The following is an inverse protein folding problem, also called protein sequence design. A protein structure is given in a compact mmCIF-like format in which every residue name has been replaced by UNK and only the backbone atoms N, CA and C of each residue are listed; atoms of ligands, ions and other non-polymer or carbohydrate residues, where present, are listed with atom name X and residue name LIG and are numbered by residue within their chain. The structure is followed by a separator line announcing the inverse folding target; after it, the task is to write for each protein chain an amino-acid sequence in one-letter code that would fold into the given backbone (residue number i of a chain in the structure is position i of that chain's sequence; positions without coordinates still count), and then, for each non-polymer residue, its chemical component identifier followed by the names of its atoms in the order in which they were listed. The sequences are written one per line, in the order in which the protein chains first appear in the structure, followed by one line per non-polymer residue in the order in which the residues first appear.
data_IF_429802445326
#
_entry.id   IF_429802445326
#
_cell.length_a   1.000
_cell.length_b   1.000
_cell.length_c   1.000
_cell.angle_alpha   90.00
_cell.angle_beta   90.00
_cell.angle_gamma   90.00
#
_symmetry.space_group_name_H-M   'P 1'
#
loop_
_entity.id
_entity.type
_entity.pdbx_description
1 polymer ?
#
# COMPACT_ATOMS: atom_id res chain seq x y z
N UNK A 1 -1.45 15.64 -8.68
CA UNK A 1 -1.76 16.68 -7.44
C UNK A 1 -1.24 15.48 -6.13
N UNK A 2 -2.19 14.42 -5.25
CA UNK A 2 -2.61 13.67 -4.22
C UNK A 2 -1.33 12.89 -4.19
N UNK A 3 -0.76 12.40 -5.51
CA UNK A 3 0.66 11.50 -5.68
C UNK A 3 1.38 12.30 -5.41
N UNK A 4 2.07 13.28 -5.84
CA UNK A 4 2.74 13.88 -5.21
C UNK A 4 2.81 14.69 -3.85
N UNK A 5 1.85 14.79 -3.57
CA UNK A 5 1.79 15.38 -1.81
C UNK A 5 1.79 14.18 -0.76
N UNK A 6 1.62 12.98 -1.10
CA UNK A 6 2.33 11.21 -0.41
C UNK A 6 3.26 11.26 -0.60
N UNK A 7 3.89 11.32 -1.62
CA UNK A 7 5.04 10.71 -2.10
C UNK A 7 6.58 11.43 -1.43
N UNK A 8 6.38 11.62 -0.87
CA UNK A 8 7.33 12.33 -0.27
C UNK A 8 8.45 13.59 -0.60
N UNK A 9 8.36 13.82 -1.91
CA UNK A 9 8.93 14.75 -2.47
C UNK A 9 8.84 15.96 -1.92
N UNK A 10 8.18 16.41 -1.11
CA UNK A 10 7.89 17.67 -0.23
C UNK A 10 8.59 17.73 0.88
N UNK A 11 8.40 17.42 1.53
CA UNK A 11 9.03 16.66 3.35
C UNK A 11 9.63 15.65 3.73
N UNK A 12 10.40 15.39 4.34
CA UNK A 12 10.36 13.45 4.59
C UNK A 12 9.55 13.77 5.64
N UNK A 13 8.73 12.63 5.63
CA UNK A 13 7.50 11.46 6.71
C UNK A 13 7.81 11.68 7.92
N UNK A 14 9.57 10.90 8.14
CA UNK A 14 10.37 10.69 9.04
C UNK A 14 10.61 12.11 10.30
N UNK A 15 9.95 13.20 9.90
CA UNK A 15 10.00 14.31 10.81
C UNK A 15 9.19 14.45 11.36
N UNK A 16 7.80 13.71 10.63
CA UNK A 16 6.55 13.94 11.36
C UNK A 16 6.48 13.31 12.39
N UNK A 17 6.74 11.83 12.38
CA UNK A 17 7.07 10.60 13.21
C UNK A 17 7.89 10.84 14.44
N UNK A 18 8.68 12.16 14.28
CA UNK A 18 10.13 12.29 15.82
C UNK A 18 9.59 13.58 16.07
N UNK A 19 8.32 14.20 15.89
CA UNK A 19 7.55 15.11 16.24
C UNK A 19 6.54 14.79 17.26
N UNK A 20 5.88 13.24 17.02
CA UNK A 20 5.03 12.63 17.47
C UNK A 20 3.90 13.21 16.34
N UNK A 21 3.56 14.19 15.11
CA UNK A 21 2.48 14.43 14.67
C UNK A 21 1.57 13.27 14.18
N UNK A 22 0.78 13.24 14.30
CA UNK A 22 -0.53 12.08 13.43
C UNK A 22 -1.08 12.89 12.64
N UNK A 23 -1.06 13.77 11.91
CA UNK A 23 -1.52 14.36 10.95
C UNK A 23 -1.36 13.69 9.61
N UNK A 24 -0.24 13.07 9.19
CA UNK A 24 0.38 12.21 8.05
C UNK A 24 -0.81 10.97 8.46
N UNK A 25 -1.01 10.00 9.62
CA UNK A 25 -1.75 8.90 9.38
C UNK A 25 -3.11 9.11 9.53
N UNK A 26 -4.02 10.47 10.11
CA UNK A 26 -4.88 10.87 9.44
C UNK A 26 -5.59 11.21 8.50
N UNK A 27 -4.77 11.60 7.33
CA UNK A 27 -4.77 12.48 6.01
C UNK A 27 -4.38 10.99 5.32
N UNK A 28 -4.04 9.97 5.79
CA UNK A 28 -4.05 8.59 5.26
C UNK A 28 -5.32 7.71 5.08
N UNK A 29 -5.78 7.86 6.63
CA UNK A 29 -6.83 7.21 7.23
C UNK A 29 -8.40 7.32 6.02
N UNK A 30 -8.84 9.12 6.30
CA UNK A 30 -9.64 9.91 5.51
C UNK A 30 -9.62 9.14 3.94
N UNK A 31 -8.06 9.49 3.51
CA UNK A 31 -7.78 9.22 1.74
C UNK A 31 -8.38 7.38 1.67
N UNK A 32 -7.73 6.80 2.38
CA UNK A 32 -8.54 5.07 2.63
C UNK A 32 -10.14 5.21 2.86
N UNK A 33 -10.85 5.52 3.39
CA UNK A 33 -11.91 5.63 3.74
C UNK A 33 -12.67 6.55 2.19
N UNK A 34 -11.99 7.24 1.88
CA UNK A 34 -12.68 7.96 0.44
C UNK A 34 -12.42 7.06 -0.47
N UNK A 35 -11.46 6.41 -0.74
CA UNK A 35 -11.39 5.29 -1.56
C UNK A 35 -11.85 4.17 -1.76
N UNK A 36 -12.30 3.92 -0.60
CA UNK A 36 -13.36 2.69 -0.21
C UNK A 36 -14.87 3.13 -0.49
N UNK A 37 -15.27 4.36 -0.04
CA UNK A 37 -16.48 4.55 -0.63
C UNK A 37 -16.91 4.58 -1.63
N UNK A 38 -16.29 4.41 -2.76
CA UNK A 38 -16.75 5.04 -4.47
C UNK A 38 -16.22 3.65 -4.64
N UNK A 39 -17.53 2.91 -5.52
CA UNK A 39 -17.28 1.32 -5.99
C UNK A 39 -16.02 1.09 -7.16
N UNK A 40 -15.32 0.53 -7.17
CA UNK A 40 -14.34 -0.12 -8.19
C UNK A 40 -14.49 0.34 -9.95
N UNK A 41 -15.99 -0.23 -9.97
CA UNK A 41 -17.06 0.02 -11.15
C UNK A 41 -16.84 1.25 -11.93
N UNK A 42 -17.04 2.25 -11.09
CA UNK A 42 -17.17 3.58 -11.45
C UNK A 42 -16.28 4.63 -11.48
N UNK A 43 -14.73 3.78 -10.86
CA UNK A 43 -13.65 4.33 -10.91
C UNK A 43 -13.01 3.70 -12.36
N UNK A 44 -13.47 2.29 -12.86
CA UNK A 44 -13.11 2.32 -13.69
C UNK A 44 -13.43 2.41 -15.31
N UNK A 45 -15.08 2.76 -15.16
CA UNK A 45 -15.76 3.38 -15.99
C UNK A 45 -14.80 4.61 -17.05
N UNK A 46 -14.01 5.46 -15.77
CA UNK A 46 -13.39 6.57 -16.53
C UNK A 46 -11.87 6.38 -16.49
N UNK A 47 -11.15 6.31 -17.72
CA UNK A 47 -9.98 5.59 -18.13
C UNK A 47 -8.59 6.85 -17.60
N UNK A 48 -8.85 7.74 -17.75
CA UNK A 48 -8.43 9.00 -16.75
C UNK A 48 -8.32 8.75 -15.22
N UNK A 49 -9.19 8.56 -14.81
CA UNK A 49 -9.81 8.39 -13.22
C UNK A 49 -8.89 7.00 -13.16
N UNK A 50 -9.18 6.06 -13.52
CA UNK A 50 -8.70 4.85 -13.41
C UNK A 50 -7.02 4.45 -13.58
N UNK A 51 -6.74 5.45 -14.31
CA UNK A 51 -4.46 6.21 -14.11
C UNK A 51 -4.25 6.25 -13.45
N UNK A 52 -5.50 7.35 -12.89
CA UNK A 52 -4.64 8.11 -11.67
C UNK A 52 -5.26 7.29 -10.59
N UNK A 53 -6.05 6.48 -10.17
CA UNK A 53 -6.12 5.41 -9.76
C UNK A 53 -4.87 4.67 -9.05
N UNK A 54 -4.54 3.69 -10.15
CA UNK A 54 -3.31 2.66 -10.14
C UNK A 54 -1.96 3.08 -9.80
N UNK A 55 -1.87 4.75 -10.43
CA UNK A 55 -0.81 5.09 -10.07
C UNK A 55 -0.58 6.31 -8.93
N UNK A 56 -1.81 5.73 -8.37
CA UNK A 56 -1.74 6.80 -6.33
C UNK A 56 -1.49 5.31 -5.50
N UNK A 57 -1.60 4.13 -5.90
CA UNK A 57 -2.13 3.47 -5.10
C UNK A 57 -0.43 2.76 -5.24
N UNK A 58 0.21 2.70 -6.18
CA UNK A 58 1.60 2.21 -6.53
C UNK A 58 2.32 3.10 -5.66
N UNK A 59 2.43 4.13 -5.47
CA UNK A 59 2.85 5.53 -4.62
C UNK A 59 2.69 5.52 -3.00
N UNK A 60 1.58 4.86 -2.92
CA UNK A 60 0.56 4.79 -1.38
C UNK A 60 1.75 3.43 -1.04
N UNK A 61 1.76 2.08 -2.04
CA UNK A 61 2.12 0.86 -1.56
C UNK A 61 4.07 0.89 -1.66
N UNK A 62 4.54 1.81 -2.81
CA UNK A 62 6.28 2.03 -2.34
C UNK A 62 6.53 2.60 -1.19
N UNK A 63 5.84 3.88 -1.16
CA UNK A 63 5.98 4.71 0.23
C UNK A 63 5.92 4.53 1.58
N UNK A 64 4.43 4.07 1.57
CA UNK A 64 3.60 3.77 2.92
C UNK A 64 2.94 2.60 3.34
N UNK A 65 3.99 1.49 2.78
CA UNK A 65 4.10 0.44 3.14
C UNK A 65 4.04 0.21 4.32
N UNK A 66 4.99 0.57 5.43
CA UNK A 66 4.56 0.62 7.04
C UNK A 66 3.01 1.18 7.85
N UNK A 67 2.52 2.12 6.91
CA UNK A 67 1.25 2.47 7.28
C UNK A 67 0.03 1.27 7.10
N UNK A 68 0.20 0.86 5.31
CA UNK A 68 -0.25 -0.17 5.48
C UNK A 68 -0.70 -1.42 5.88
N UNK A 69 0.86 -1.70 6.40
CA UNK A 69 0.89 -3.12 7.31
C UNK A 69 0.27 -3.10 8.86
N UNK A 70 -0.19 -1.74 9.11
CA UNK A 70 -1.07 -1.18 10.74
C UNK A 70 -2.70 -1.70 9.84
N UNK A 71 -2.93 -1.41 8.78
CA UNK A 71 -4.65 -1.58 8.27
C UNK A 71 -5.24 -2.61 8.13
N UNK A 72 -6.92 -2.61 8.53
CA UNK A 72 -7.10 -4.09 9.09
C UNK A 72 -7.26 -5.01 7.63
N UNK A 73 -6.49 -6.36 7.93
CA UNK A 73 -6.75 -6.99 7.20
C UNK A 73 -7.92 -7.30 5.90
N UNK A 74 -9.11 -7.08 6.31
CA UNK A 74 -9.80 -7.04 4.95
C UNK A 74 -10.02 -5.78 3.98
N UNK A 75 -9.08 -4.22 4.28
CA UNK A 75 -8.63 -3.51 3.43
C UNK A 75 -7.24 -4.05 2.45
N UNK A 76 -6.51 -4.55 3.07
CA UNK A 76 -5.70 -5.18 2.30
C UNK A 76 -6.02 -6.37 0.95
N UNK A 77 -6.58 -7.29 1.73
CA UNK A 77 -7.14 -8.24 0.54
C UNK A 77 -7.62 -7.26 -0.46
N UNK A 78 -8.69 -6.10 0.08
CA UNK A 78 -9.17 -5.14 -1.56
C UNK A 78 -8.44 -5.00 -1.74
N UNK A 79 -7.61 -4.07 -1.63
CA UNK A 79 -6.25 -3.61 -2.40
C UNK A 79 -5.98 -4.53 -2.71
N UNK A 80 -5.54 -5.77 -2.75
CA UNK A 80 -4.82 -6.78 -3.77
C UNK A 80 -5.67 -7.67 -4.67
N UNK A 81 -7.39 -7.60 -4.20
CA UNK A 81 -7.61 -7.73 -5.17
C UNK A 81 -7.92 -6.72 -6.49
N UNK A 82 -7.92 -5.61 -6.07
CA UNK A 82 -7.68 -4.05 -6.84
C UNK A 82 -6.35 -4.78 -8.01
N UNK A 83 -5.75 -4.52 -7.40
CA UNK A 83 -4.59 -4.62 -8.15
C UNK A 83 -4.02 -6.02 -8.90
N UNK A 84 -4.95 -6.84 -8.74
CA UNK A 84 -5.05 -8.49 -9.55
C UNK A 84 -6.08 -7.90 -10.92
N UNK A 85 -7.16 -7.36 -10.66
CA UNK A 85 -7.86 -6.95 -11.64
C UNK A 85 -7.25 -5.74 -12.55
N UNK A 86 -6.29 -5.01 -12.10
CA UNK A 86 -5.77 -4.22 -12.53
C UNK A 86 -4.54 -4.53 -13.69
N UNK A 87 -4.17 -5.77 -13.08
CA UNK A 87 -3.22 -7.17 -14.32
C UNK A 87 -3.70 -7.53 -15.36
N UNK A 88 -5.00 -7.56 -15.05
CA UNK A 88 -6.06 -8.03 -16.04
C UNK A 88 -6.49 -7.13 -17.21
N UNK A 89 -6.05 -6.03 -16.87
CA UNK A 89 -6.10 -4.29 -17.69
C UNK A 89 -5.80 -4.70 -19.25
N UNK A 90 -6.42 -4.25 -20.18
CA UNK A 90 -6.23 -4.07 -21.52
C UNK A 90 -4.87 -3.10 -21.80
N UNK A 91 -4.91 -2.03 -20.54
CA UNK A 91 -3.86 -1.06 -20.64
C UNK A 91 -2.25 -1.38 -20.33
N UNK A 92 -1.48 -1.35 -20.75
CA UNK A 92 0.03 -2.16 -20.39
C UNK A 92 0.46 -1.09 -19.22
N UNK A 93 0.35 0.10 -19.68
CA UNK A 93 0.61 1.19 -18.54
C UNK A 93 0.44 1.03 -17.16
N UNK A 94 -1.01 0.55 -17.05
CA UNK A 94 -1.32 -0.04 -15.79
C UNK A 94 -1.09 -1.07 -15.36
N UNK A 95 -1.03 -2.18 -16.08
CA UNK A 95 -0.41 -3.32 -16.26
C UNK A 95 1.32 -3.28 -15.67
N UNK A 96 1.83 -2.50 -15.66
CA UNK A 96 3.03 -2.48 -15.89
C UNK A 96 3.10 -1.49 -13.95
N UNK A 97 2.15 -0.91 -14.37
CA UNK A 97 2.43 -0.15 -12.57
C UNK A 97 1.60 -1.01 -11.32
N UNK A 98 0.68 -1.75 -11.65
CA UNK A 98 0.15 -3.25 -10.71
C UNK A 98 1.32 -3.89 -10.93
N UNK A 99 2.08 -4.50 -11.74
CA UNK A 99 3.52 -5.21 -11.46
C UNK A 99 4.44 -4.67 -10.12
N UNK A 100 4.81 -3.22 -11.17
CA UNK A 100 5.56 -2.42 -9.82
C UNK A 100 4.81 -2.45 -8.18
N UNK A 101 3.68 -2.14 -7.99
CA UNK A 101 3.04 -1.80 -6.95
C UNK A 101 2.79 -3.43 -6.09
N UNK A 102 3.20 -4.58 -6.99
CA UNK A 102 3.02 -6.02 -6.27
C UNK A 102 4.22 -6.85 -5.72
N UNK A 103 5.14 -6.36 -6.71
CA UNK A 103 6.73 -7.06 -6.68
C UNK A 103 7.21 -5.67 -4.95
N UNK A 104 6.82 -4.38 -5.12
CA UNK A 104 7.04 -3.54 -3.77
C UNK A 104 5.94 -4.32 -2.66
N UNK A 105 4.99 -4.70 -3.01
CA UNK A 105 4.23 -5.53 -1.80
C UNK A 105 5.33 -6.81 -1.19
N UNK A 106 5.40 -7.39 -2.29
CA UNK A 106 5.68 -8.85 -1.80
C UNK A 106 7.21 -8.91 -1.59
N UNK A 107 8.39 -7.70 -2.09
CA UNK A 107 9.57 -7.09 -1.32
C UNK A 107 9.29 -7.12 0.06
N UNK A 108 8.46 -6.18 0.59
CA UNK A 108 8.58 -6.17 1.61
C UNK A 108 7.64 -7.36 2.88
N UNK A 109 6.92 -8.10 2.14
CA UNK A 109 6.25 -9.22 2.89
C UNK A 109 7.63 -9.84 3.46
N UNK A 110 8.48 -9.77 1.94
CA UNK A 110 9.49 -11.37 2.28
C UNK A 110 10.84 -10.60 3.02
N UNK A 111 10.63 -9.14 3.23
CA UNK A 111 12.21 -8.48 3.68
C UNK A 111 11.39 -8.84 5.47
N UNK A 112 10.36 -8.92 5.75
CA UNK A 112 9.66 -8.91 6.84
C UNK A 112 9.95 -10.08 7.53
N UNK A 113 9.09 -11.01 6.65
CA UNK A 113 9.54 -12.66 6.90
C UNK A 113 11.26 -13.03 7.40
N UNK A 114 11.81 -12.92 6.42
CA UNK A 114 13.52 -12.88 6.86
C UNK A 114 13.99 -12.19 7.85
N UNK A 115 13.84 -11.06 8.12
CA UNK A 115 13.99 -10.11 9.66
C UNK A 115 13.03 -10.68 10.46
N UNK A 116 12.64 -11.34 10.79
CA UNK A 116 11.86 -12.29 11.86
C UNK A 116 12.65 -12.88 12.16
N UNK A 117 13.88 -13.73 12.17
CA UNK A 117 15.19 -14.03 12.56
C UNK A 117 16.42 -13.07 13.26
N UNK A 118 16.30 -11.95 12.70
CA UNK A 118 17.49 -10.94 12.79
C UNK A 118 16.99 -9.99 13.94
N UNK A 119 18.14 -9.92 14.81
CA UNK A 119 17.44 -8.47 16.21
C UNK A 119 17.45 -7.07 15.09
N UNK A 120 16.18 -6.52 15.34
CA UNK A 120 16.08 -5.36 14.52
C UNK A 120 17.09 -4.17 15.05
N UNK A 121 17.68 -4.07 14.84
CA UNK A 121 17.81 -2.77 15.13
C UNK A 121 17.35 -1.44 14.59
N UNK A 122 16.68 -1.17 15.90
CA UNK A 122 15.57 0.09 16.12
C UNK A 122 16.53 0.79 15.98
N UNK A 123 16.34 1.95 14.72
CA UNK A 123 16.84 3.22 14.21
C UNK A 123 15.57 3.82 15.48
N UNK A 124 16.18 4.79 16.15
CA UNK A 124 15.07 5.93 16.80
C UNK A 124 14.82 6.78 15.87
N UNK A 125 13.12 6.70 15.30
CA UNK A 125 12.45 8.04 14.28
C UNK A 125 12.20 6.57 13.29
N UNK A 126 11.91 4.96 13.08
CA UNK A 126 11.54 4.31 12.24
C UNK A 126 10.12 3.82 12.92
N UNK A 127 8.70 4.00 12.34
CA UNK A 127 7.79 3.19 12.41
C UNK A 127 7.87 1.55 12.94
N UNK A 128 7.45 1.35 14.33
CA UNK A 128 7.35 -0.36 14.57
C UNK A 128 6.23 -0.69 13.23
N UNK A 129 6.81 -1.81 12.15
CA UNK A 129 5.89 -2.43 11.38
C UNK A 129 4.64 -2.87 12.31
N UNK A 130 3.54 -3.09 11.50
CA UNK A 130 1.80 -3.47 11.86
C UNK A 130 2.34 -5.31 12.23
N UNK A 131 1.83 -6.06 12.79
CA UNK A 131 1.44 -7.39 12.78
C UNK A 131 0.63 -7.98 11.39
N UNK A 132 -0.28 -6.83 11.08
CA UNK A 132 -1.71 -7.28 10.38
C UNK A 132 -1.14 -8.53 9.35
N UNK A 133 -0.21 -7.56 8.19
CA UNK A 133 0.17 -8.19 7.00
C UNK A 133 1.00 -10.11 7.36
N UNK A 134 1.45 -10.14 8.40
CA UNK A 134 2.12 -11.71 9.48
C UNK A 134 0.45 -12.06 9.40
N UNK A 135 -0.25 -11.67 9.76
CA UNK A 135 -1.54 -12.39 10.02
C UNK A 135 -1.99 -12.79 8.69
N UNK A 136 -1.94 -11.99 7.87
CA UNK A 136 -3.00 -12.50 6.32
C UNK A 136 -2.00 -13.04 5.33
N UNK A 137 -1.06 -13.20 6.25
CA UNK A 137 -0.10 -14.79 5.28
C UNK A 137 -0.26 -15.90 6.07
N UNK A 138 -0.69 -15.95 7.03
CA UNK A 138 -1.20 -17.26 8.08
C UNK A 138 -2.55 -17.26 7.67
N UNK A 139 -3.83 -16.49 7.12
CA UNK A 139 -4.98 -16.50 7.03
C UNK A 139 -5.22 -16.93 5.33
N UNK A 140 -4.59 -16.26 4.88
CA UNK A 140 -4.72 -16.39 3.29
C UNK A 140 -3.93 -17.02 2.56
N UNK A 141 -2.94 -18.33 2.78
CA UNK A 141 -2.10 -19.20 2.12
C UNK A 141 -2.52 -19.82 0.72
N UNK A 142 -3.69 -19.46 0.64
CA UNK A 142 -4.99 -20.04 -0.28
C UNK A 142 -4.86 -18.90 -1.50
N UNK A 143 -4.85 -17.92 -1.25
CA UNK A 143 -4.54 -16.58 -2.11
C UNK A 143 -3.36 -16.34 -3.41
N UNK A 144 -2.66 -16.58 -2.25
CA UNK A 144 -1.07 -17.00 -2.96
C UNK A 144 -0.91 -17.51 -4.06
N UNK A 145 -1.54 -18.62 -3.63
CA UNK A 145 -1.61 -20.52 -4.69
C UNK A 145 -2.12 -20.09 -5.90
N UNK A 146 -3.04 -18.64 -5.87
CA UNK A 146 -4.02 -18.85 -7.42
C UNK A 146 -3.03 -17.48 -8.51
N UNK A 147 -2.21 -17.44 -7.45
CA UNK A 147 -0.85 -16.52 -8.64
C UNK A 147 -0.07 -17.72 -9.02
#
# INVERSE_FOLDING_TARGET
MLKAALGGGYVNFGVLHLYGDHCLDNALNIFIKMVLSIPQSDILAYTKLSHNYYFLLESLMQDHMVYISHLEPQIIVYLLQTILDGLSALDTTICTCCCSTLDSFVTHVYRRGTRAGAPAKQHAGYRAEGNNIVRIMELNYDILRQV
#
